data_IF_146868402205
#
_entry.id   IF_146868402205
#
_cell.length_a   1.000
_cell.length_b   1.000
_cell.length_c   1.000
_cell.angle_alpha   90.00
_cell.angle_beta   90.00
_cell.angle_gamma   90.00
#
_symmetry.space_group_name_H-M   'P 1'
#
loop_
_entity.id
_entity.type
_entity.pdbx_description
1 polymer ?
#
# COMPACT_ATOMS: atom_id res chain seq x y z
N UNK A 1 22.33 -11.77 -6.85
CA UNK A 1 22.44 -11.04 -5.63
C UNK A 1 21.48 -11.17 -5.35
N UNK A 2 20.01 -11.53 -5.17
CA UNK A 2 18.86 -11.85 -4.53
C UNK A 2 18.79 -13.53 -4.15
N UNK A 3 19.16 -14.13 -5.31
CA UNK A 3 19.11 -15.88 -4.85
C UNK A 3 20.09 -16.00 -3.51
N UNK A 4 21.04 -15.42 -3.60
CA UNK A 4 22.01 -16.06 -2.12
C UNK A 4 21.53 -15.40 -1.02
N UNK A 5 20.66 -14.35 -0.92
CA UNK A 5 20.47 -13.51 0.39
C UNK A 5 19.28 -14.16 0.73
N UNK A 6 18.20 -14.39 -0.42
CA UNK A 6 16.92 -15.61 0.01
C UNK A 6 17.67 -17.44 0.79
N UNK A 7 18.76 -17.56 -0.11
CA UNK A 7 19.16 -19.24 0.56
C UNK A 7 19.26 -18.58 1.45
N UNK A 8 20.39 -17.95 2.08
CA UNK A 8 21.04 -17.45 3.48
C UNK A 8 19.75 -16.92 4.20
N UNK A 9 18.87 -16.12 4.37
CA UNK A 9 17.94 -16.34 5.06
C UNK A 9 16.97 -17.76 5.17
N UNK A 10 17.29 -18.53 4.22
CA UNK A 10 16.43 -19.68 4.29
C UNK A 10 17.14 -20.72 5.06
N UNK A 11 18.17 -20.23 5.05
CA UNK A 11 18.87 -21.78 5.83
C UNK A 11 19.34 -21.32 7.20
N UNK A 12 19.15 -20.24 7.44
CA UNK A 12 18.71 -19.75 8.64
C UNK A 12 17.64 -20.01 9.48
N UNK A 13 16.34 -19.77 8.71
CA UNK A 13 14.94 -19.59 9.46
C UNK A 13 14.88 -21.09 9.61
N UNK A 14 15.81 -22.29 8.49
CA UNK A 14 15.43 -23.67 8.71
C UNK A 14 16.02 -24.35 9.76
N UNK A 15 16.89 -23.87 10.84
CA UNK A 15 18.20 -24.18 12.32
C UNK A 15 17.02 -24.08 13.17
N UNK A 16 16.10 -22.98 13.18
CA UNK A 16 15.48 -22.16 13.91
C UNK A 16 14.05 -23.87 14.59
N UNK A 17 14.34 -23.76 16.07
CA UNK A 17 13.37 -24.71 16.78
C UNK A 17 12.21 -24.75 16.28
N UNK A 18 11.52 -25.65 16.23
CA UNK A 18 9.68 -26.10 15.67
C UNK A 18 8.83 -24.75 16.68
N UNK A 19 9.08 -24.99 17.53
CA UNK A 19 8.31 -23.92 18.41
C UNK A 19 8.43 -22.13 18.06
N UNK A 20 9.79 -22.12 17.66
CA UNK A 20 9.95 -20.36 17.33
C UNK A 20 9.05 -20.41 15.28
N UNK A 21 9.03 -21.79 14.53
CA UNK A 21 8.92 -21.79 13.53
C UNK A 21 7.25 -21.54 13.36
N UNK A 22 6.55 -22.14 14.25
CA UNK A 22 4.93 -22.33 14.51
C UNK A 22 4.40 -21.03 14.98
N UNK A 23 5.30 -19.56 15.72
CA UNK A 23 4.73 -18.49 15.78
C UNK A 23 4.06 -17.83 14.45
N UNK A 24 4.01 -18.29 13.13
CA UNK A 24 3.16 -17.59 12.44
C UNK A 24 1.98 -16.68 13.06
N UNK A 25 1.00 -17.66 13.13
CA UNK A 25 -0.05 -17.08 13.79
C UNK A 25 -0.09 -15.57 15.17
N UNK A 26 1.00 -16.37 16.18
CA UNK A 26 1.64 -15.20 16.86
C UNK A 26 2.11 -13.70 15.84
N UNK A 27 3.32 -13.85 15.03
CA UNK A 27 3.27 -12.73 14.10
C UNK A 27 2.67 -12.24 13.73
N UNK A 28 1.68 -12.51 12.65
CA UNK A 28 0.55 -12.43 11.87
C UNK A 28 -0.05 -11.09 12.50
N UNK A 29 -0.46 -11.64 14.27
CA UNK A 29 -1.24 -11.19 15.09
C UNK A 29 -0.83 -9.68 15.30
N UNK A 30 0.70 -9.54 16.06
CA UNK A 30 1.40 -8.92 16.36
C UNK A 30 1.37 -7.78 15.56
N UNK A 31 1.95 -8.23 14.26
CA UNK A 31 1.82 -7.35 13.14
C UNK A 31 0.64 -6.73 12.77
N UNK A 32 -0.50 -7.11 12.80
CA UNK A 32 -1.68 -6.34 12.72
C UNK A 32 -1.90 -5.48 13.84
N UNK A 33 -1.94 -6.10 14.99
CA UNK A 33 -2.10 -4.88 16.03
C UNK A 33 -1.37 -3.95 16.15
N UNK A 34 0.34 -3.91 15.28
CA UNK A 34 1.08 -2.99 15.16
C UNK A 34 0.68 -1.96 15.02
N UNK A 35 -0.08 -1.99 13.31
CA UNK A 35 -0.44 -1.74 12.19
C UNK A 35 -1.61 -0.85 12.49
N UNK A 36 -2.35 -1.74 13.29
CA UNK A 36 -3.82 -0.83 13.75
C UNK A 36 -3.48 0.12 14.98
N UNK A 37 -2.77 0.15 15.73
CA UNK A 37 -2.07 1.17 17.11
C UNK A 37 -1.56 1.84 16.27
N UNK A 38 -0.52 2.14 15.41
CA UNK A 38 0.07 2.56 14.12
C UNK A 38 -0.68 3.83 13.42
N UNK A 39 -2.00 2.75 12.86
CA UNK A 39 -3.17 3.72 12.46
C UNK A 39 -3.95 4.56 12.81
N UNK A 40 -3.98 4.13 13.72
CA UNK A 40 -4.97 5.24 15.17
C UNK A 40 -4.21 6.39 15.17
N UNK A 41 -2.55 5.75 15.85
CA UNK A 41 -1.51 7.41 15.92
C UNK A 41 -1.65 8.30 14.69
N UNK A 42 -1.77 8.18 13.46
CA UNK A 42 -1.88 8.52 12.59
C UNK A 42 -3.20 9.39 12.62
N UNK A 43 -4.28 8.54 12.48
CA UNK A 43 -5.62 9.27 12.33
C UNK A 43 -5.67 10.20 13.77
N UNK A 44 -5.22 9.80 14.74
CA UNK A 44 -5.11 11.00 15.78
C UNK A 44 -4.16 12.19 15.28
N UNK A 45 -3.09 11.63 15.48
CA UNK A 45 -1.79 13.10 14.39
C UNK A 45 -2.74 14.16 13.31
N UNK A 46 -3.15 13.68 12.41
CA UNK A 46 -4.14 14.30 11.06
C UNK A 46 -5.26 15.36 12.16
N UNK A 47 -5.77 14.93 13.04
CA UNK A 47 -6.80 15.72 13.48
C UNK A 47 -6.32 17.08 14.21
N UNK A 48 -4.90 16.89 14.80
CA UNK A 48 -4.39 17.95 15.82
C UNK A 48 -3.07 18.80 14.70
N UNK A 49 -2.73 17.87 13.86
CA UNK A 49 -1.51 18.66 13.26
C UNK A 49 -1.61 19.16 11.81
N UNK A 50 -0.66 19.92 10.66
CA UNK A 50 -0.74 20.27 9.47
C UNK A 50 -0.16 19.16 9.02
N UNK A 51 -1.32 18.65 7.27
CA UNK A 51 -0.46 17.64 6.70
C UNK A 51 1.00 17.55 6.46
N UNK A 52 1.80 18.96 6.22
CA UNK A 52 2.89 19.22 6.26
C UNK A 52 3.78 18.11 6.91
N UNK A 53 3.48 18.69 8.43
CA UNK A 53 4.02 17.97 9.84
C UNK A 53 3.87 16.51 9.89
N UNK A 54 2.93 16.47 9.11
CA UNK A 54 2.41 14.69 9.54
C UNK A 54 3.20 13.66 8.69
N UNK A 55 3.33 14.31 7.24
CA UNK A 55 4.48 13.63 6.07
C UNK A 55 5.48 14.45 6.82
N UNK A 56 6.43 15.34 7.56
CA UNK A 56 7.57 15.00 7.61
C UNK A 56 7.92 14.58 9.04
N UNK A 57 6.82 14.30 10.04
CA UNK A 57 7.29 13.17 11.36
C UNK A 57 6.95 11.94 10.86
N UNK A 58 6.48 11.23 9.91
CA UNK A 58 5.95 10.64 9.31
C UNK A 58 7.52 9.87 8.86
N UNK A 59 8.50 10.77 8.04
CA UNK A 59 9.56 10.30 7.24
C UNK A 59 10.45 10.28 8.38
N UNK A 60 10.93 11.34 9.56
CA UNK A 60 11.60 11.33 10.45
C UNK A 60 11.29 10.15 11.31
N UNK A 61 10.22 9.34 11.93
CA UNK A 61 10.02 8.67 12.65
C UNK A 61 10.56 7.15 11.85
N UNK A 62 10.55 7.23 10.25
CA UNK A 62 10.75 6.07 9.84
C UNK A 62 12.27 6.11 9.40
N UNK A 63 12.99 7.40 9.30
CA UNK A 63 14.62 7.79 9.54
C UNK A 63 15.12 6.85 10.70
N UNK A 64 14.06 7.79 11.73
CA UNK A 64 14.96 7.07 13.36
C UNK A 64 14.85 5.60 13.38
N UNK A 65 13.37 4.93 13.18
CA UNK A 65 13.18 3.47 13.19
C UNK A 65 14.39 2.84 12.47
N UNK A 66 15.09 3.10 11.31
CA UNK A 66 15.78 2.60 10.52
C UNK A 66 17.68 2.19 10.94
N UNK A 67 17.78 4.06 11.86
CA UNK A 67 18.52 4.31 12.94
C UNK A 67 18.96 3.15 13.83
N UNK A 68 17.88 3.24 14.66
CA UNK A 68 17.41 2.29 15.55
C UNK A 68 17.61 0.69 15.46
N UNK A 69 17.50 0.53 14.73
CA UNK A 69 17.45 -0.84 13.62
C UNK A 69 18.95 -1.11 13.49
N UNK A 70 19.25 -0.49 12.94
CA UNK A 70 21.14 -0.77 12.26
C UNK A 70 21.89 -0.73 13.70
N UNK A 71 21.67 0.54 14.55
CA UNK A 71 22.62 -0.12 15.47
C UNK A 71 22.07 -0.68 16.78
N UNK A 72 20.77 -1.41 16.59
CA UNK A 72 20.91 -2.78 17.77
C UNK A 72 21.35 -3.87 16.43
N UNK A 73 21.26 -3.55 15.72
CA UNK A 73 21.77 -5.14 14.46
C UNK A 73 23.89 -4.70 15.05
N UNK A 74 24.11 -3.36 14.83
CA UNK A 74 25.57 -3.41 15.28
C UNK A 74 26.07 -4.11 16.02
N UNK A 75 25.19 -3.28 17.37
CA UNK A 75 25.46 -3.84 18.88
C UNK A 75 25.57 -5.15 18.85
N UNK A 76 24.73 -6.14 18.24
CA UNK A 76 24.59 -7.62 18.24
C UNK A 76 25.48 -8.35 17.68
N UNK A 77 26.44 -7.75 16.63
CA UNK A 77 27.28 -8.34 15.66
C UNK A 77 28.69 -8.33 16.70
N UNK A 78 28.65 -7.13 17.74
CA UNK A 78 29.89 -6.71 18.12
C UNK A 78 29.93 -7.41 19.78
N UNK A 79 28.75 -8.08 20.12
CA UNK A 79 28.34 -8.65 21.39
C UNK A 79 28.96 -10.54 20.94
N UNK A 80 28.11 -10.55 19.58
CA UNK A 80 28.70 -11.84 18.98
C UNK A 80 29.92 -12.67 18.72
N UNK A 81 30.90 -11.19 18.25
CA UNK A 81 32.24 -11.58 18.00
C UNK A 81 32.69 -12.01 19.11
N UNK A 82 32.63 -10.83 19.97
CA UNK A 82 33.07 -10.62 21.46
C UNK A 82 32.79 -12.23 22.65
N UNK A 83 31.39 -12.43 22.13
CA UNK A 83 31.42 -13.98 22.98
C UNK A 83 32.08 -15.07 21.64
N UNK A 84 32.97 -14.99 21.31
CA UNK A 84 34.02 -15.87 20.75
C UNK A 84 32.78 -17.02 19.65
N UNK A 85 31.58 -16.22 18.98
CA UNK A 85 30.66 -16.77 17.95
C UNK A 85 31.46 -16.60 16.39
N UNK A 86 32.12 -17.30 16.34
CA UNK A 86 33.14 -17.60 15.07
C UNK A 86 32.07 -19.25 13.77
N UNK A 87 31.43 -18.28 12.55
CA UNK A 87 31.11 -18.95 12.07
C UNK A 87 31.76 -18.80 10.55
N UNK A 88 32.48 -20.38 10.30
CA UNK A 88 33.19 -20.55 8.88
C UNK A 88 32.19 -20.92 8.06
N UNK A 89 31.72 -20.10 7.51
CA UNK A 89 30.41 -20.65 6.50
C UNK A 89 30.76 -19.88 5.03
N UNK A 90 30.57 -21.05 3.73
CA UNK A 90 30.94 -20.63 2.68
C UNK A 90 29.70 -20.34 1.67
N UNK A 91 29.37 -19.52 0.68
CA UNK A 91 28.72 -19.10 -0.16
C UNK A 91 28.02 -20.81 -0.54
N UNK A 92 28.71 -21.96 -0.64
CA UNK A 92 28.43 -22.79 -1.32
C UNK A 92 27.92 -23.54 -0.68
N UNK A 93 27.80 -23.73 0.85
CA UNK A 93 27.56 -24.55 1.41
C UNK A 93 25.66 -24.15 1.58
N UNK A 94 25.55 -23.36 1.24
CA UNK A 94 23.89 -23.03 1.02
C UNK A 94 22.67 -24.00 0.68
N UNK A 95 21.92 -24.49 1.13
CA UNK A 95 20.52 -25.44 0.94
C UNK A 95 19.88 -24.28 -0.16
N UNK A 96 19.52 -25.42 -1.61
CA UNK A 96 18.51 -25.01 -2.24
C UNK A 96 17.06 -24.34 -1.86
N UNK A 97 16.54 -23.58 -2.46
CA UNK A 97 15.61 -23.02 -2.02
C UNK A 97 14.14 -23.44 -2.23
N UNK A 98 13.36 -23.76 -1.28
CA UNK A 98 12.39 -24.92 -1.12
C UNK A 98 11.24 -24.31 -2.53
N UNK A 99 10.59 -24.82 -3.12
CA UNK A 99 9.59 -24.99 -4.16
C UNK A 99 8.76 -24.18 -3.71
N UNK A 100 8.39 -22.96 -4.55
CA UNK A 100 7.06 -22.48 -4.43
C UNK A 100 7.05 -20.83 -4.23
N UNK A 101 5.88 -19.78 -4.45
CA UNK A 101 5.54 -18.72 -4.34
C UNK A 101 5.36 -18.49 -3.22
N UNK A 102 6.60 -17.96 -2.14
CA UNK A 102 5.82 -17.20 -1.05
C UNK A 102 5.96 -15.60 -0.94
N UNK A 103 4.73 -15.19 -0.20
CA UNK A 103 4.80 -13.78 0.09
C UNK A 103 5.21 -13.06 0.71
N UNK A 104 5.58 -12.13 0.45
CA UNK A 104 6.49 -11.45 1.30
C UNK A 104 5.93 -11.08 2.71
N UNK A 105 6.36 -11.32 3.42
CA UNK A 105 5.44 -10.68 4.70
C UNK A 105 5.67 -9.12 5.13
N UNK A 106 7.15 -8.69 4.72
CA UNK A 106 6.96 -7.27 4.62
C UNK A 106 6.47 -6.43 3.61
N UNK A 107 6.47 -7.02 2.83
CA UNK A 107 5.14 -6.06 1.69
C UNK A 107 3.63 -6.67 1.91
N UNK A 108 3.28 -7.45 2.66
CA UNK A 108 2.22 -7.83 3.20
C UNK A 108 1.99 -6.65 4.38
N UNK A 109 2.61 -6.17 5.05
CA UNK A 109 2.81 -5.01 5.88
C UNK A 109 2.52 -3.71 5.26
N UNK A 110 3.28 -4.08 4.39
CA UNK A 110 3.50 -2.67 4.11
C UNK A 110 2.51 -2.02 3.30
N UNK A 111 1.81 -2.93 3.04
CA UNK A 111 0.50 -2.93 2.00
C UNK A 111 -0.45 -2.37 2.97
N UNK A 112 -0.42 -3.57 3.89
CA UNK A 112 -1.72 -2.93 5.42
C UNK A 112 -1.07 -1.73 5.80
N UNK A 113 -0.53 -1.36 5.75
CA UNK A 113 0.23 0.41 6.42
C UNK A 113 -0.30 1.15 5.15
N UNK A 114 -0.11 1.04 4.04
CA UNK A 114 -0.49 1.54 2.86
C UNK A 114 -2.07 1.77 2.80
N UNK A 115 -2.84 0.72 2.95
CA UNK A 115 -4.02 0.44 2.85
C UNK A 115 -4.69 1.09 3.75
N UNK A 116 -4.43 1.62 5.05
CA UNK A 116 -5.26 2.52 6.11
C UNK A 116 -4.82 3.93 6.20
N UNK A 117 -3.59 4.36 5.92
CA UNK A 117 -2.80 5.67 5.55
C UNK A 117 -3.12 6.84 4.70
N UNK A 118 -3.60 6.30 3.32
CA UNK A 118 -3.39 6.69 2.21
C UNK A 118 -5.11 7.04 2.15
N UNK A 119 -5.78 5.93 2.97
CA UNK A 119 -7.10 6.85 2.81
C UNK A 119 -7.43 7.89 3.81
N UNK A 120 -6.86 7.43 5.30
CA UNK A 120 -7.04 8.35 6.36
C UNK A 120 -6.47 9.87 6.19
N UNK A 121 -4.75 9.83 5.02
CA UNK A 121 -4.77 11.05 4.43
C UNK A 121 -5.61 11.80 3.49
N UNK A 122 -6.61 11.16 2.90
CA UNK A 122 -7.52 11.85 1.83
C UNK A 122 -8.33 12.18 2.59
N UNK A 123 -8.99 11.53 3.39
CA UNK A 123 -10.12 12.09 4.15
C UNK A 123 -9.84 13.46 5.11
N UNK A 124 -8.41 12.98 5.53
CA UNK A 124 -8.25 14.27 6.55
C UNK A 124 -7.88 15.64 5.75
N UNK A 125 -7.65 15.62 3.87
CA UNK A 125 -7.47 16.21 3.21
C UNK A 125 -8.39 17.15 2.73
N UNK A 126 -9.76 15.96 2.63
CA UNK A 126 -11.13 16.87 2.22
C UNK A 126 -11.41 17.67 3.07
N UNK A 127 -11.67 16.73 4.30
CA UNK A 127 -12.26 17.52 5.83
C UNK A 127 -11.69 18.74 6.24
N UNK A 128 -10.79 18.87 5.94
CA UNK A 128 -9.74 20.21 5.99
C UNK A 128 -9.85 21.19 4.21
N UNK A 129 -10.72 20.73 3.69
CA UNK A 129 -10.42 21.96 2.14
C UNK A 129 -9.17 21.68 1.80
N UNK A 130 -7.84 20.87 1.99
CA UNK A 130 -7.15 21.47 2.00
C UNK A 130 -6.90 20.63 0.25
N UNK A 131 -7.02 21.37 -0.93
CA UNK A 131 -6.63 21.30 -2.23
C UNK A 131 -5.89 20.44 -2.73
N UNK A 132 -5.63 19.16 -3.43
CA UNK A 132 -4.46 18.44 -4.15
C UNK A 132 -3.98 19.75 -5.75
N UNK A 133 -4.59 20.69 -5.95
CA UNK A 133 -4.57 21.29 -7.30
C UNK A 133 -5.04 22.94 -7.17
N UNK A 134 -4.17 23.96 -6.49
CA UNK A 134 -4.46 25.13 -6.76
C UNK A 134 -4.39 25.95 -8.24
N UNK A 135 -5.48 26.34 -9.03
CA UNK A 135 -5.05 27.55 -10.04
C UNK A 135 -5.57 28.93 -9.29
N UNK A 136 -4.49 29.65 -9.43
CA UNK A 136 -4.20 30.92 -8.82
C UNK A 136 -4.69 32.23 -9.74
N UNK A 137 -5.77 32.70 -9.78
CA UNK A 137 -5.79 33.94 -10.26
C UNK A 137 -5.73 35.30 -9.86
N UNK A 138 -4.67 35.86 -9.91
CA UNK A 138 -4.36 36.59 -9.00
C UNK A 138 -4.53 37.14 -7.33
N UNK A 139 -5.91 37.48 -6.84
CA UNK A 139 -5.94 36.69 -5.59
C UNK A 139 -7.03 35.35 -5.39
N UNK A 140 -7.45 34.92 -6.55
CA UNK A 140 -8.60 34.42 -6.02
C UNK A 140 -8.04 32.81 -6.15
N UNK A 141 -8.17 32.17 -5.47
CA UNK A 141 -8.27 30.21 -5.70
C UNK A 141 -9.02 29.50 -5.81
N UNK A 142 -8.93 28.97 -6.90
CA UNK A 142 -9.77 27.96 -7.57
C UNK A 142 -9.76 26.28 -8.05
N UNK A 143 -10.11 25.86 -6.86
CA UNK A 143 -9.96 24.39 -7.18
C UNK A 143 -10.83 23.81 -7.60
N UNK A 144 -10.00 22.37 -8.61
CA UNK A 144 -10.27 22.13 -9.73
C UNK A 144 -11.92 21.25 -9.66
N UNK A 145 -11.41 20.36 -8.23
CA UNK A 145 -12.43 19.18 -7.76
C UNK A 145 -13.19 19.69 -6.94
N UNK A 146 -15.08 19.13 -6.94
CA UNK A 146 -15.98 19.44 -6.38
C UNK A 146 -15.63 19.24 -4.29
N UNK A 147 -15.85 19.98 -3.83
CA UNK A 147 -15.52 19.71 -2.09
C UNK A 147 -16.88 18.52 -2.01
N UNK A 148 -18.17 18.98 -2.56
CA UNK A 148 -19.06 17.93 -2.45
C UNK A 148 -19.33 16.76 -2.97
N UNK A 149 -18.50 16.69 -4.41
CA UNK A 149 -18.26 15.02 -4.47
C UNK A 149 -17.01 14.07 -4.04
N UNK A 150 -16.10 15.27 -3.15
CA UNK A 150 -14.84 14.53 -2.34
C UNK A 150 -15.31 13.70 -1.08
N UNK A 151 -16.74 15.05 -0.26
CA UNK A 151 -17.41 14.29 0.87
C UNK A 151 -18.32 12.93 0.46
N UNK A 152 -18.82 13.46 -0.57
CA UNK A 152 -19.58 12.04 -1.15
C UNK A 152 -18.31 10.89 -1.42
N UNK A 153 -17.34 11.16 -1.70
CA UNK A 153 -15.98 9.86 -1.83
C UNK A 153 -15.67 9.12 -0.26
N UNK A 154 -15.91 10.33 0.41
CA UNK A 154 -15.25 9.67 1.81
C UNK A 154 -15.43 8.10 2.45
N UNK A 155 -17.08 7.84 2.29
CA UNK A 155 -17.62 6.20 2.59
C UNK A 155 -16.93 5.08 1.67
N UNK A 156 -16.70 5.40 0.66
CA UNK A 156 -15.86 4.79 -0.47
C UNK A 156 -14.41 4.91 -0.03
N UNK A 157 -13.68 5.55 0.05
CA UNK A 157 -12.31 5.60 0.74
C UNK A 157 -12.22 4.85 1.97
N UNK A 158 -13.49 5.01 2.57
CA UNK A 158 -12.67 4.17 4.31
C UNK A 158 -13.21 2.66 3.77
N UNK A 159 -14.45 2.25 2.84
CA UNK A 159 -14.72 0.92 2.49
C UNK A 159 -13.01 0.57 1.58
N UNK A 160 -12.91 0.59 0.41
CA UNK A 160 -11.68 0.41 -0.26
C UNK A 160 -10.29 0.05 0.92
N UNK A 161 -10.38 1.33 2.00
CA UNK A 161 -8.96 1.14 2.99
C UNK A 161 -9.46 -0.21 3.79
N UNK A 162 -10.72 -0.56 4.34
CA UNK A 162 -10.73 -1.78 5.05
C UNK A 162 -10.59 -3.21 3.99
N UNK A 163 -11.18 -3.27 2.89
CA UNK A 163 -11.08 -4.09 2.16
C UNK A 163 -9.03 -4.54 1.73
N UNK A 164 -8.89 -3.26 1.80
CA UNK A 164 -7.30 -3.34 1.65
C UNK A 164 -6.47 -3.71 2.45
N UNK A 165 -6.84 -3.55 3.91
CA UNK A 165 -6.20 -3.75 4.96
C UNK A 165 -6.80 -5.67 4.96
N UNK A 166 -7.63 -5.91 5.06
CA UNK A 166 -7.97 -7.40 4.89
C UNK A 166 -7.49 -8.06 3.98
N UNK A 167 -7.60 -7.85 2.61
CA UNK A 167 -6.96 -8.56 1.57
C UNK A 167 -5.41 -8.77 1.90
N UNK A 168 -4.58 -7.93 2.81
CA UNK A 168 -3.02 -7.87 2.90
C UNK A 168 -2.99 -8.33 4.44
N UNK A 169 -4.48 -8.50 5.34
CA UNK A 169 -4.21 -9.95 6.22
C UNK A 169 -4.40 -11.32 5.95
N UNK A 170 -4.94 -11.36 4.73
CA UNK A 170 -5.05 -12.55 4.07
C UNK A 170 -3.69 -13.33 3.47
N UNK A 171 -3.11 -12.69 2.70
CA UNK A 171 -1.34 -12.35 2.50
C UNK A 171 -0.35 -12.54 3.67
N UNK A 172 -0.42 -11.68 4.21
CA UNK A 172 0.05 -12.50 5.60
C UNK A 172 -0.45 -13.37 6.23
N UNK A 173 -1.13 -13.63 6.43
CA UNK A 173 -1.62 -14.96 7.28
C UNK A 173 -1.27 -16.21 6.50
N UNK A 174 -1.62 -16.18 5.46
CA UNK A 174 -1.30 -17.64 4.05
C UNK A 174 -0.05 -17.54 3.75
N UNK A 175 0.66 -16.25 3.38
CA UNK A 175 2.17 -16.36 3.05
C UNK A 175 2.54 -16.99 1.62
N UNK A 176 1.41 -17.21 0.98
CA UNK A 176 1.59 -17.95 0.20
C UNK A 176 0.26 -18.16 -0.83
N UNK A 177 0.61 -17.87 -2.31
CA UNK A 177 -0.53 -17.92 -3.16
C UNK A 177 -1.54 -19.05 -3.05
N UNK A 178 -2.77 -19.04 -2.78
CA UNK A 178 -3.54 -19.98 -3.36
C UNK A 178 -5.24 -19.85 -3.58
N UNK A 179 -5.93 -20.60 -3.85
CA UNK A 179 -7.28 -20.36 -4.75
C UNK A 179 -8.36 -19.40 -3.92
N UNK A 180 -8.43 -19.08 -2.74
CA UNK A 180 -9.19 -18.26 -1.72
C UNK A 180 -8.22 -16.99 -1.81
N UNK A 181 -7.17 -17.10 -1.75
CA UNK A 181 -6.67 -15.72 -1.79
C UNK A 181 -6.68 -14.75 -3.12
N UNK A 182 -6.37 -15.74 -4.38
CA UNK A 182 -6.82 -15.16 -5.20
C UNK A 182 -7.91 -14.31 -5.55
N UNK A 183 -9.08 -15.35 -5.56
CA UNK A 183 -10.49 -14.65 -5.43
C UNK A 183 -10.76 -13.46 -4.55
N UNK A 184 -9.95 -12.94 -3.68
CA UNK A 184 -10.37 -12.13 -2.60
C UNK A 184 -10.02 -10.95 -3.19
N UNK A 185 -8.42 -11.62 -4.21
CA UNK A 185 -7.73 -10.27 -4.72
C UNK A 185 -7.86 -9.65 -5.57
N UNK A 186 -8.98 -10.63 -6.80
CA UNK A 186 -9.59 -10.21 -8.11
C UNK A 186 -10.71 -9.13 -6.97
N UNK A 187 -11.69 -9.68 -6.56
CA UNK A 187 -12.82 -9.07 -6.27
C UNK A 187 -12.70 -7.72 -5.29
N UNK A 188 -11.36 -7.71 -4.76
CA UNK A 188 -10.70 -6.33 -4.51
C UNK A 188 -10.61 -5.82 -5.59
N UNK A 189 -9.74 -5.94 -6.56
CA UNK A 189 -9.48 -5.25 -7.39
C UNK A 189 -10.80 -4.73 -8.50
N UNK A 190 -11.59 -5.66 -9.00
CA UNK A 190 -12.67 -5.25 -9.53
C UNK A 190 -13.42 -4.03 -8.71
N UNK A 191 -13.95 -4.13 -7.23
CA UNK A 191 -14.23 -3.19 -6.25
C UNK A 191 -13.95 -1.63 -6.71
N UNK A 192 -12.59 -1.66 -6.35
CA UNK A 192 -11.84 -0.57 -6.42
C UNK A 192 -11.76 -0.14 -7.68
N UNK A 193 -11.51 -0.86 -8.61
CA UNK A 193 -11.55 -0.13 -10.25
C UNK A 193 -12.95 0.35 -10.33
N UNK A 194 -13.85 -0.13 -10.20
CA UNK A 194 -15.18 0.17 -10.58
C UNK A 194 -15.45 1.47 -9.34
N UNK A 195 -15.05 1.51 -8.05
CA UNK A 195 -15.53 2.49 -7.32
C UNK A 195 -14.51 3.92 -8.03
N UNK A 196 -13.78 3.65 -8.03
CA UNK A 196 -13.32 4.69 -8.86
C UNK A 196 -13.52 5.21 -10.47
N UNK A 197 -13.51 4.57 -11.14
CA UNK A 197 -14.30 4.59 -12.17
C UNK A 197 -15.45 5.51 -12.28
N UNK A 198 -16.44 4.88 -11.27
CA UNK A 198 -17.73 5.54 -11.09
C UNK A 198 -17.56 6.84 -10.42
N UNK A 199 -16.65 7.56 -9.47
CA UNK A 199 -16.56 8.48 -9.03
C UNK A 199 -15.97 9.20 -10.43
N UNK A 200 -15.04 9.19 -11.09
CA UNK A 200 -14.64 9.97 -12.40
C UNK A 200 -15.21 10.47 -13.62
N UNK A 201 -16.77 9.39 -13.50
CA UNK A 201 -17.80 9.60 -14.29
C UNK A 201 -18.92 10.27 -13.26
N UNK A 202 -18.81 11.32 -12.20
CA UNK A 202 -20.13 11.76 -11.67
C UNK A 202 -19.61 13.57 -12.25
N UNK A 203 -21.13 13.73 -12.74
CA UNK A 203 -20.94 15.32 -13.23
C UNK A 203 -20.91 16.01 -12.52
N UNK A 204 -21.17 16.24 -11.03
CA UNK A 204 -20.68 17.07 -10.32
C UNK A 204 -18.98 16.60 -9.23
N UNK A 205 -18.05 15.92 -10.59
CA UNK A 205 -16.75 15.58 -9.59
C UNK A 205 -15.90 17.17 -9.96
N UNK A 206 -16.19 17.74 -11.21
CA UNK A 206 -15.41 19.43 -11.59
C UNK A 206 -16.12 20.37 -10.52
N UNK A 207 -15.78 21.09 -10.28
CA UNK A 207 -16.41 22.20 -9.97
C UNK A 207 -17.07 23.28 -10.76
N UNK A 208 -17.55 23.93 -10.28
CA UNK A 208 -18.53 24.82 -11.68
C UNK A 208 -17.58 25.60 -11.93
N UNK A 209 -17.34 26.29 -10.65
CA UNK A 209 -15.99 27.14 -11.01
C UNK A 209 -14.92 27.35 -11.67
N UNK A 210 -14.20 25.79 -11.35
CA UNK A 210 -13.37 25.41 -12.50
C UNK A 210 -13.91 25.53 -13.90
N UNK A 211 -14.86 24.68 -14.14
CA UNK A 211 -15.22 24.80 -15.48
C UNK A 211 -15.62 26.12 -16.09
N UNK A 212 -15.81 27.47 -15.16
CA UNK A 212 -16.00 28.85 -15.55
C UNK A 212 -15.01 28.99 -16.05
N UNK A 213 -13.93 28.75 -15.07
CA UNK A 213 -13.05 29.33 -15.57
C UNK A 213 -11.87 29.06 -16.72
N UNK A 214 -11.68 27.74 -16.50
CA UNK A 214 -11.77 27.00 -18.17
C UNK A 214 -11.93 27.28 -19.68
N UNK A 215 -13.26 27.44 -18.98
CA UNK A 215 -14.06 27.91 -20.82
C UNK A 215 -13.91 29.39 -21.36
N UNK A 216 -13.51 29.96 -20.04
CA UNK A 216 -12.77 31.57 -20.54
C UNK A 216 -11.99 31.24 -21.46
N UNK A 217 -11.11 30.50 -20.77
CA UNK A 217 -9.43 29.87 -21.97
C UNK A 217 -9.74 29.72 -23.47
N UNK A 218 -10.32 28.39 -22.89
CA UNK A 218 -10.13 27.03 -24.05
C UNK A 218 -11.91 27.09 -24.77
N UNK A 219 -13.00 27.48 -24.42
CA UNK A 219 -14.09 27.93 -24.78
C UNK A 219 -15.29 26.31 -24.60
N UNK A 220 -16.27 26.53 -23.76
CA UNK A 220 -17.12 25.75 -22.90
C UNK A 220 -17.45 24.49 -23.84
N UNK A 221 -17.74 24.20 -24.93
CA UNK A 221 -17.39 22.50 -25.35
C UNK A 221 -16.19 21.92 -25.66
N UNK A 222 -15.20 23.25 -26.10
CA UNK A 222 -13.68 22.32 -25.82
C UNK A 222 -13.20 21.89 -24.38
N UNK A 223 -13.68 21.97 -23.72
CA UNK A 223 -13.60 21.74 -22.31
C UNK A 223 -14.36 20.26 -21.40
N UNK A 224 -15.58 20.32 -21.79
CA UNK A 224 -16.24 19.25 -21.39
C UNK A 224 -15.55 18.03 -22.16
N UNK A 225 -15.30 18.42 -23.45
CA UNK A 225 -14.97 17.15 -24.70
C UNK A 225 -13.12 16.89 -23.81
N UNK A 226 -12.44 17.97 -23.42
CA UNK A 226 -11.28 17.52 -22.80
C UNK A 226 -11.46 16.60 -21.28
N UNK A 227 -11.99 17.50 -20.48
CA UNK A 227 -12.41 16.28 -19.20
C UNK A 227 -12.79 15.01 -19.45
N UNK A 228 -13.92 14.77 -20.51
CA UNK A 228 -14.11 13.64 -21.21
C UNK A 228 -13.44 12.52 -21.22
N UNK A 229 -12.55 13.05 -22.16
CA UNK A 229 -11.06 12.21 -23.06
C UNK A 229 -10.36 12.06 -21.78
N UNK A 230 -9.99 12.82 -20.75
CA UNK A 230 -9.40 12.37 -19.63
C UNK A 230 -9.99 11.57 -18.26
N UNK A 231 -11.14 11.38 -18.35
CA UNK A 231 -11.90 10.97 -17.50
C UNK A 231 -11.86 9.05 -18.09
N UNK A 232 -11.87 9.19 -19.55
CA UNK A 232 -12.47 7.98 -20.28
C UNK A 232 -10.57 7.08 -20.40
N UNK A 233 -9.29 8.31 -20.40
CA UNK A 233 -7.91 8.16 -20.51
C UNK A 233 -7.61 7.24 -19.09
N UNK A 234 -8.35 7.76 -17.70
CA UNK A 234 -7.64 7.47 -16.78
C UNK A 234 -8.69 5.95 -16.50
N UNK A 235 -10.01 5.71 -17.16
CA UNK A 235 -10.84 4.83 -16.72
C UNK A 235 -10.18 3.70 -17.39
N UNK A 236 -9.91 4.00 -18.61
CA UNK A 236 -8.52 2.37 -19.02
C UNK A 236 -7.62 2.27 -18.74
N UNK A 237 -6.56 3.26 -18.06
CA UNK A 237 -5.68 2.66 -17.21
C UNK A 237 -5.91 2.18 -15.73
N UNK A 238 -7.04 2.66 -15.48
CA UNK A 238 -7.35 2.09 -13.82
C UNK A 238 -7.64 -0.07 -14.24
N UNK A 239 -8.18 0.11 -15.59
CA UNK A 239 -8.78 -1.07 -16.35
C UNK A 239 -7.43 -2.16 -16.45
N UNK A 240 -6.32 -1.14 -17.03
CA UNK A 240 -5.42 -2.11 -17.43
C UNK A 240 -4.42 -2.26 -15.92
N UNK A 241 -4.88 -1.51 -15.06
CA UNK A 241 -3.80 -2.36 -13.67
C UNK A 241 -4.43 -2.83 -12.86
N UNK A 242 -5.67 -3.01 -12.87
CA UNK A 242 -6.46 -3.82 -12.50
C UNK A 242 -6.39 -5.47 -12.84
N UNK A 243 -6.39 -5.50 -14.07
CA UNK A 243 -5.82 -6.53 -15.26
C UNK A 243 -4.73 -7.41 -14.76
N UNK A 244 -3.83 -6.40 -15.03
CA UNK A 244 -2.23 -6.97 -14.65
C UNK A 244 -2.29 -7.37 -13.17
N UNK A 245 -3.21 -6.49 -12.39
CA UNK A 245 -3.06 -7.32 -10.53
C UNK A 245 -3.82 -8.50 -10.59
N UNK A 246 -5.08 -8.31 -11.26
CA UNK A 246 -5.76 -10.20 -11.33
C UNK A 246 -4.66 -11.24 -11.94
N UNK A 247 -4.19 -10.92 -13.19
CA UNK A 247 -3.37 -11.67 -14.19
C UNK A 247 -2.21 -11.98 -13.21
N UNK A 248 -1.75 -11.24 -12.56
CA UNK A 248 -0.44 -11.86 -11.60
C UNK A 248 -0.96 -12.56 -10.67
N UNK A 249 -2.62 -12.43 -10.01
CA UNK A 249 -2.40 -12.87 -8.70
C UNK A 249 -2.95 -15.18 -9.48
N UNK A 250 -3.30 -14.70 -10.50
CA UNK A 250 -3.67 -16.19 -10.94
C UNK A 250 -2.16 -17.37 -11.01
N UNK A 251 -1.33 -15.66 -11.75
CA UNK A 251 -0.47 -16.50 -12.89
C UNK A 251 0.69 -17.30 -11.56
N UNK A 252 0.59 -16.59 -10.09
CA UNK A 252 1.57 -16.77 -9.01
C UNK A 252 0.35 -17.41 -8.36
N UNK A 253 -0.21 -17.80 -8.00
CA UNK A 253 -1.73 -19.24 -7.92
C UNK A 253 -1.65 -20.67 -8.52
N UNK A 254 -0.95 -20.18 -10.02
CA UNK A 254 -1.29 -21.30 -10.99
C UNK A 254 0.43 -22.09 -10.39
N UNK A 255 1.30 -21.15 -10.74
CA UNK A 255 2.86 -21.53 -10.27
C UNK A 255 2.79 -22.27 -8.75
N UNK A 256 2.17 -21.74 -7.94
CA UNK A 256 2.43 -22.01 -6.38
C UNK A 256 1.51 -23.53 -6.54
N UNK A 257 0.34 -23.86 -7.15
CA UNK A 257 -0.56 -25.21 -7.44
C UNK A 257 0.30 -26.39 -8.21
N UNK A 258 1.17 -26.00 -8.76
CA UNK A 258 1.81 -26.96 -9.28
C UNK A 258 2.75 -27.46 -8.45
N UNK A 259 3.09 -28.84 -8.38
CA UNK A 259 4.36 -30.04 -8.09
C UNK A 259 5.36 -29.68 -8.78
N UNK A 260 6.24 -29.40 -7.95
CA UNK A 260 8.06 -29.25 -9.01
C UNK A 260 7.96 -30.96 -9.63
N UNK A 261 7.87 -30.90 -10.69
CA UNK A 261 8.37 -32.20 -11.51
C UNK A 261 9.69 -32.50 -11.07
#
# INVERSE_FOLDING_TARGET
MNEMIERYIYDVTRRLPENERGEIKREAVTAIVAVVCGCIGVVLALSSGSIVQIISSGIAMAFEGALQTALWITVGFVIAEKCGYKQEWKPEDLPQLPTGIKISRSSSIAGMIISVFLPVLFIAMIIREESFFIFVRGADIITPLSQAALERFIPYLVMLGVLGFIVNGFRLYWAKWNIPLCVINAIYNVVWAGVVISALNWPDLISTEFLEYMSTIAGGADILRYIGIGALITSVVIIVIAIIEIATGIWNTWKSTRKPI
#
